data_IF_679205191974
#
_entry.id   IF_679205191974
#
_cell.length_a   1.000
_cell.length_b   1.000
_cell.length_c   1.000
_cell.angle_alpha   90.00
_cell.angle_beta   90.00
_cell.angle_gamma   90.00
#
_symmetry.space_group_name_H-M   'P 1'
#
loop_
_entity.id
_entity.type
_entity.pdbx_description
1 polymer ?
#
# COMPACT_ATOMS: atom_id res chain seq x y z
N UNK A 1 -43.10 -17.41 12.21
CA UNK A 1 -42.12 -17.47 10.86
C UNK A 1 -41.67 -16.51 10.51
N UNK A 2 -39.99 -15.71 10.60
CA UNK A 2 -39.98 -14.58 10.69
C UNK A 2 -39.84 -14.72 8.37
N UNK A 3 -40.44 -13.34 7.91
CA UNK A 3 -41.25 -13.13 6.42
C UNK A 3 -39.49 -12.46 6.01
N UNK A 4 -39.01 -12.00 6.75
CA UNK A 4 -37.68 -11.70 6.23
C UNK A 4 -36.14 -12.21 6.40
N UNK A 5 -36.02 -13.53 6.81
CA UNK A 5 -35.43 -14.32 7.64
C UNK A 5 -34.01 -14.54 6.37
N UNK A 6 -34.66 -14.79 5.09
CA UNK A 6 -33.85 -15.10 4.30
C UNK A 6 -32.91 -13.68 3.59
N UNK A 7 -33.55 -12.21 4.16
CA UNK A 7 -32.64 -11.24 3.83
C UNK A 7 -32.41 -11.04 4.79
N UNK A 8 -32.60 -11.45 6.13
CA UNK A 8 -31.08 -11.13 7.66
C UNK A 8 -29.91 -11.84 6.94
N UNK A 9 -30.53 -13.44 6.60
CA UNK A 9 -29.17 -14.21 6.45
C UNK A 9 -28.03 -13.70 4.84
N UNK A 10 -28.38 -13.18 3.75
CA UNK A 10 -27.87 -11.88 2.89
C UNK A 10 -27.09 -11.04 3.52
N UNK A 11 -27.67 -10.31 4.36
CA UNK A 11 -27.26 -9.29 5.19
C UNK A 11 -26.18 -9.37 5.78
N UNK A 12 -26.51 -10.60 6.94
CA UNK A 12 -25.20 -11.10 7.33
C UNK A 12 -23.86 -11.70 6.99
N UNK A 13 -24.57 -12.21 5.79
CA UNK A 13 -23.42 -12.71 4.54
C UNK A 13 -22.55 -11.91 3.92
N UNK A 14 -23.35 -10.43 3.67
CA UNK A 14 -22.37 -8.85 3.38
C UNK A 14 -21.30 -8.76 4.22
N UNK A 15 -22.07 -8.24 5.19
CA UNK A 15 -21.33 -7.98 6.44
C UNK A 15 -20.13 -8.97 6.93
N UNK A 16 -20.40 -9.85 6.91
CA UNK A 16 -18.99 -11.10 7.11
C UNK A 16 -18.14 -10.67 5.48
N UNK A 17 -18.48 -10.73 4.48
CA UNK A 17 -17.73 -10.51 3.59
C UNK A 17 -16.79 -9.22 2.85
N UNK A 18 -17.67 -8.26 3.53
CA UNK A 18 -16.95 -7.10 4.10
C UNK A 18 -15.82 -6.80 5.00
N UNK A 19 -16.38 -7.60 6.25
CA UNK A 19 -15.40 -7.42 7.13
C UNK A 19 -14.13 -8.09 6.72
N UNK A 20 -13.93 -9.66 6.18
CA UNK A 20 -13.08 -9.96 5.36
C UNK A 20 -12.33 -9.69 5.04
N UNK A 21 -12.91 -8.67 4.16
CA UNK A 21 -12.26 -7.63 2.81
C UNK A 21 -11.14 -6.74 3.91
N UNK A 22 -11.95 -5.81 4.47
CA UNK A 22 -11.08 -5.24 5.30
C UNK A 22 -9.89 -5.74 6.40
N UNK A 23 -10.22 -6.89 6.56
CA UNK A 23 -8.82 -7.53 7.55
C UNK A 23 -7.87 -8.05 6.08
N UNK A 24 -8.13 -8.46 4.86
CA UNK A 24 -7.05 -8.55 4.38
C UNK A 24 -6.45 -7.27 3.63
N UNK A 25 -7.57 -6.37 3.49
CA UNK A 25 -6.87 -4.78 3.14
C UNK A 25 -5.91 -4.25 4.16
N UNK A 26 -5.83 -4.53 5.65
CA UNK A 26 -5.29 -4.02 6.90
C UNK A 26 -3.89 -5.02 6.70
N UNK A 27 -3.82 -6.32 6.50
CA UNK A 27 -2.99 -7.31 6.39
C UNK A 27 -2.15 -6.85 5.26
N UNK A 28 -2.50 -6.24 4.39
CA UNK A 28 -1.78 -6.24 2.76
C UNK A 28 -1.18 -4.66 3.11
N UNK A 29 -2.00 -4.07 3.71
CA UNK A 29 -1.26 -2.32 4.14
C UNK A 29 0.10 -3.00 5.35
N UNK A 30 -0.41 -3.53 5.85
CA UNK A 30 0.91 -4.02 7.14
C UNK A 30 2.21 -4.47 6.80
N UNK A 31 1.75 -5.53 5.54
CA UNK A 31 3.06 -6.21 5.00
C UNK A 31 3.67 -4.91 4.08
N UNK A 32 3.37 -4.44 2.99
CA UNK A 32 3.62 -3.13 2.20
C UNK A 32 4.30 -2.22 3.04
N UNK A 33 3.76 -2.02 4.64
CA UNK A 33 4.98 -1.32 5.21
C UNK A 33 6.34 -1.50 5.92
N UNK A 34 5.81 -2.86 5.98
CA UNK A 34 7.30 -3.97 6.26
C UNK A 34 8.24 -3.63 5.92
N UNK A 35 7.74 -4.01 4.23
CA UNK A 35 8.73 -3.86 3.35
C UNK A 35 9.32 -2.18 2.34
N UNK A 36 8.33 -1.43 2.55
CA UNK A 36 8.53 -0.52 2.44
C UNK A 36 9.78 0.44 3.60
N UNK A 37 9.54 0.54 5.06
CA UNK A 37 10.33 0.22 6.17
C UNK A 37 11.73 -0.33 5.84
N UNK A 38 11.70 -1.00 5.04
CA UNK A 38 13.26 -1.45 4.79
C UNK A 38 14.19 -0.94 3.56
N UNK A 39 13.82 0.20 3.19
CA UNK A 39 14.11 0.78 2.03
C UNK A 39 15.18 2.20 2.42
N UNK A 40 16.28 2.58 1.96
CA UNK A 40 17.28 3.33 2.59
C UNK A 40 16.36 4.58 2.71
N UNK A 41 16.44 5.32 3.56
CA UNK A 41 15.96 6.83 4.22
C UNK A 41 16.51 8.03 3.13
N UNK A 42 17.23 7.62 2.86
CA UNK A 42 18.39 8.51 1.18
C UNK A 42 17.46 8.24 0.40
N UNK A 43 17.25 9.53 -0.38
CA UNK A 43 16.79 8.68 -1.88
C UNK A 43 17.79 8.48 -2.47
N UNK A 44 19.25 9.20 -2.55
CA UNK A 44 20.28 9.20 -3.24
C UNK A 44 21.03 7.63 -3.00
N UNK A 45 20.33 6.74 -2.02
CA UNK A 45 20.69 5.55 -2.12
C UNK A 45 19.49 4.39 -2.58
N UNK A 46 18.33 5.07 -2.90
CA UNK A 46 17.45 4.20 -3.89
C UNK A 46 17.82 3.67 -5.22
N UNK A 47 18.74 4.87 -5.65
CA UNK A 47 18.59 4.80 -7.11
C UNK A 47 19.91 4.46 -7.37
N UNK A 48 20.28 4.16 -9.00
CA UNK A 48 22.20 3.93 -9.39
C UNK A 48 22.63 5.28 -9.12
N UNK A 49 23.99 5.40 -9.52
CA UNK A 49 24.23 6.87 -9.40
C UNK A 49 24.24 7.55 -11.08
N UNK A 50 23.94 6.85 -11.73
CA UNK A 50 23.69 7.69 -12.80
C UNK A 50 22.16 8.33 -13.02
N UNK A 51 21.14 7.62 -12.36
CA UNK A 51 19.74 8.21 -11.90
C UNK A 51 20.00 9.40 -11.05
N UNK A 52 20.85 9.21 -10.20
CA UNK A 52 20.93 10.58 -8.89
C UNK A 52 21.68 11.54 -9.61
N UNK A 53 22.35 11.50 -10.66
CA UNK A 53 23.23 12.45 -11.43
C UNK A 53 22.38 13.61 -11.89
N UNK A 54 21.28 12.74 -12.75
CA UNK A 54 20.09 13.47 -13.13
C UNK A 54 19.27 14.31 -12.89
N UNK A 55 18.67 12.96 -11.32
CA UNK A 55 17.24 13.53 -10.67
C UNK A 55 17.62 13.54 -9.43
N UNK A 56 18.64 13.03 -8.68
CA UNK A 56 19.19 13.38 -7.14
C UNK A 56 18.36 14.41 -6.76
N UNK A 57 18.64 15.83 -7.39
CA UNK A 57 18.89 17.33 -6.65
C UNK A 57 17.42 17.48 -6.69
N UNK A 58 16.33 16.83 -7.54
CA UNK A 58 15.05 16.69 -7.44
C UNK A 58 14.30 16.74 -6.54
N UNK A 59 14.51 15.70 -5.62
CA UNK A 59 14.21 15.02 -4.52
C UNK A 59 14.89 15.47 -3.37
N UNK A 60 16.60 15.85 -3.29
CA UNK A 60 16.57 16.83 -2.07
C UNK A 60 16.16 18.14 -1.95
N UNK A 61 15.97 18.88 -3.20
CA UNK A 61 15.48 20.17 -3.11
C UNK A 61 14.01 20.62 -3.02
N UNK A 62 13.68 19.75 -3.35
CA UNK A 62 11.68 19.65 -3.04
C UNK A 62 11.44 18.50 -2.55
N UNK A 63 10.71 19.20 -1.52
CA UNK A 63 9.80 18.11 -0.41
C UNK A 63 8.88 17.51 -1.27
N UNK A 64 7.84 17.85 -1.81
CA UNK A 64 7.09 17.77 -2.47
C UNK A 64 7.00 16.57 -3.59
N UNK A 65 8.00 16.64 -3.92
CA UNK A 65 8.73 15.53 -5.55
C UNK A 65 9.30 13.98 -4.08
N UNK A 66 9.91 14.86 -3.21
CA UNK A 66 9.82 13.63 -2.06
C UNK A 66 9.21 12.67 -1.84
N UNK A 67 8.13 13.32 -0.89
CA UNK A 67 6.73 12.68 -1.18
C UNK A 67 6.00 12.10 -2.05
N UNK A 68 6.30 12.47 -3.31
CA UNK A 68 5.75 11.39 -4.66
C UNK A 68 6.52 10.69 -4.66
N UNK A 69 6.96 10.84 -4.80
CA UNK A 69 9.16 9.46 -4.25
C UNK A 69 8.37 8.69 -3.41
N UNK A 70 8.17 8.85 -2.19
CA UNK A 70 7.88 7.92 -0.92
C UNK A 70 6.42 7.10 -1.39
N UNK A 71 5.41 7.91 -2.03
CA UNK A 71 3.86 7.53 -1.86
C UNK A 71 4.40 6.77 -3.54
N UNK A 72 4.89 6.34 -4.35
CA UNK A 72 5.33 5.86 -5.64
C UNK A 72 5.84 4.74 -5.06
N UNK A 73 6.93 4.31 -3.94
CA UNK A 73 7.69 3.45 -3.36
C UNK A 73 6.29 2.78 -2.61
N UNK A 74 5.61 3.19 -1.43
CA UNK A 74 4.72 2.96 -0.88
C UNK A 74 3.71 1.68 -1.85
N UNK A 75 3.05 2.12 -2.98
CA UNK A 75 2.54 1.96 -3.75
C UNK A 75 3.24 0.25 -4.96
N UNK A 76 4.29 1.12 -5.34
CA UNK A 76 5.28 -0.31 -5.72
C UNK A 76 4.79 -1.28 -4.52
N UNK A 77 5.20 -1.40 -3.27
CA UNK A 77 5.65 -1.97 -2.25
C UNK A 77 3.97 -2.67 -2.23
N UNK A 78 2.53 -2.36 -2.26
CA UNK A 78 1.54 -2.72 -1.70
C UNK A 78 0.98 -3.54 -3.39
N UNK A 79 1.51 -3.34 -4.67
CA UNK A 79 1.55 -3.87 -5.54
C UNK A 79 1.87 -5.23 -5.40
N UNK A 80 3.19 -5.34 -5.05
CA UNK A 80 4.03 -7.07 -4.61
C UNK A 80 3.03 -7.98 -3.97
N UNK A 81 3.07 -6.98 -2.30
CA UNK A 81 1.74 -7.81 -1.61
C UNK A 81 0.50 -8.24 -2.38
N UNK A 82 0.06 -7.63 -3.27
CA UNK A 82 -1.07 -8.02 -3.71
C UNK A 82 -0.97 -8.93 -4.91
N UNK A 83 0.26 -9.31 -5.31
CA UNK A 83 0.29 -10.30 -6.33
C UNK A 83 1.22 -11.68 -6.01
N UNK A 84 1.28 -11.37 -4.66
CA UNK A 84 1.80 -12.56 -3.41
C UNK A 84 0.61 -13.36 -3.06
N UNK A 85 -0.62 -12.49 -2.72
CA UNK A 85 -1.82 -13.33 -2.49
C UNK A 85 -2.53 -13.95 -3.67
#
# INVERSE_FOLDING_TARGET
MNPYAVYDEIEEKQLEDEHYREVILEQQGMDAETIYNKLPLESTKLFSDITNKYFGNIFEDNIEAMNLLNDFLYSACLLVVKQKG
#
